data_IF_774931161101
#
_entry.id   IF_774931161101
#
_cell.length_a   1.000
_cell.length_b   1.000
_cell.length_c   1.000
_cell.angle_alpha   90.00
_cell.angle_beta   90.00
_cell.angle_gamma   90.00
#
_symmetry.space_group_name_H-M   'P 1'
#
loop_
_entity.id
_entity.type
_entity.pdbx_description
1 polymer ?
#
# COMPACT_ATOMS: atom_id res chain seq x y z
N UNK A 1 -13.61 -23.62 -58.32
CA UNK A 1 -11.77 -23.45 -57.97
C UNK A 1 -12.89 -21.85 -58.18
N UNK A 2 -12.99 -20.96 -56.44
CA UNK A 2 -12.64 -19.46 -56.75
C UNK A 2 -11.07 -19.52 -55.65
N UNK A 3 -10.51 -18.64 -56.27
CA UNK A 3 -9.63 -18.43 -55.66
C UNK A 3 -9.85 -17.11 -54.54
N UNK A 4 -8.66 -17.80 -53.23
CA UNK A 4 -8.73 -17.33 -52.20
C UNK A 4 -7.72 -15.66 -52.74
N UNK A 5 -8.07 -14.59 -52.72
CA UNK A 5 -7.39 -13.24 -52.64
C UNK A 5 -6.71 -13.12 -51.52
N UNK A 6 -5.61 -13.39 -51.07
CA UNK A 6 -5.10 -12.99 -49.69
C UNK A 6 -4.74 -11.51 -49.88
N UNK A 7 -6.04 -10.69 -49.22
CA UNK A 7 -6.34 -9.08 -48.88
C UNK A 7 -4.79 -9.17 -48.12
N UNK A 8 -4.27 -8.37 -48.74
CA UNK A 8 -2.91 -7.29 -47.70
C UNK A 8 -3.76 -6.58 -46.63
N UNK A 9 -4.33 -6.79 -45.78
CA UNK A 9 -5.09 -5.71 -45.12
C UNK A 9 -4.00 -4.80 -44.13
N UNK A 10 -4.23 -3.32 -44.37
CA UNK A 10 -3.19 -2.36 -43.67
C UNK A 10 -3.53 -2.59 -42.38
N UNK A 11 -3.09 -2.42 -41.32
CA UNK A 11 -3.50 -2.21 -39.54
C UNK A 11 -3.99 -0.49 -39.55
N UNK A 12 -4.94 -0.31 -40.19
CA UNK A 12 -5.57 1.02 -39.55
C UNK A 12 -6.05 1.58 -38.31
N UNK A 13 -5.25 2.33 -37.57
CA UNK A 13 -6.07 3.18 -36.53
C UNK A 13 -7.30 4.20 -36.60
N UNK A 14 -8.05 3.21 -36.38
CA UNK A 14 -9.79 3.56 -36.44
C UNK A 14 -10.00 4.83 -35.22
N UNK A 15 -10.69 6.22 -35.22
CA UNK A 15 -10.92 6.73 -34.62
C UNK A 15 -12.25 6.01 -33.44
N UNK A 16 -12.02 5.59 -32.19
CA UNK A 16 -13.24 4.87 -31.78
C UNK A 16 -14.52 6.32 -31.26
N UNK A 17 -13.83 7.63 -30.74
CA UNK A 17 -14.93 8.53 -30.73
C UNK A 17 -16.28 8.42 -31.39
N UNK A 18 -16.59 8.62 -32.37
CA UNK A 18 -18.06 8.52 -33.34
C UNK A 18 -18.21 7.06 -33.20
N UNK A 19 -17.59 6.52 -33.01
CA UNK A 19 -18.37 4.72 -33.08
C UNK A 19 -19.32 4.98 -31.36
N UNK A 20 -18.38 5.52 -30.06
CA UNK A 20 -19.28 5.41 -29.00
C UNK A 20 -20.32 6.19 -28.85
N UNK A 21 -21.00 7.85 -29.66
CA UNK A 21 -21.69 7.96 -29.70
C UNK A 21 -23.19 6.76 -30.56
N UNK A 22 -22.94 5.79 -31.37
CA UNK A 22 -23.73 4.55 -31.73
C UNK A 22 -24.03 3.87 -31.34
N UNK A 23 -23.06 3.77 -30.41
CA UNK A 23 -23.45 2.50 -29.21
C UNK A 23 -23.66 3.08 -27.96
N UNK A 24 -24.15 3.72 -28.00
CA UNK A 24 -25.00 4.66 -26.67
C UNK A 24 -26.10 4.55 -26.40
N UNK A 25 -26.71 4.12 -25.29
CA UNK A 25 -27.87 4.13 -24.79
C UNK A 25 -28.95 4.86 -24.88
N UNK A 26 -29.61 5.32 -25.40
CA UNK A 26 -30.31 6.80 -25.40
C UNK A 26 -31.01 7.09 -24.44
N UNK A 27 -31.82 6.54 -23.17
CA UNK A 27 -32.42 6.14 -22.00
C UNK A 27 -31.26 6.68 -20.87
N UNK A 28 -29.96 5.68 -20.61
CA UNK A 28 -29.08 6.19 -19.47
C UNK A 28 -27.90 6.42 -20.14
N UNK A 29 -27.70 7.33 -21.30
CA UNK A 29 -26.75 7.97 -21.82
C UNK A 29 -25.11 7.38 -21.61
N UNK A 30 -25.26 6.04 -21.67
CA UNK A 30 -24.09 5.29 -21.52
C UNK A 30 -23.79 4.38 -22.54
N UNK A 31 -22.92 3.56 -22.42
CA UNK A 31 -23.00 2.08 -23.69
C UNK A 31 -23.73 1.01 -22.90
N UNK A 32 -23.87 0.86 -24.33
CA UNK A 32 -25.22 -0.15 -23.83
C UNK A 32 -24.26 -1.34 -23.28
N UNK A 33 -25.54 -1.81 -22.26
CA UNK A 33 -25.21 -3.09 -21.34
C UNK A 33 -25.94 -4.07 -21.95
N UNK A 34 -25.98 -5.16 -22.33
CA UNK A 34 -26.55 -6.32 -22.46
C UNK A 34 -27.78 -5.90 -23.57
N UNK A 35 -27.27 -5.42 -24.92
CA UNK A 35 -28.12 -5.07 -26.01
C UNK A 35 -29.09 -6.06 -26.19
N UNK A 36 -30.40 -4.98 -25.88
CA UNK A 36 -31.41 -5.55 -26.38
C UNK A 36 -32.44 -4.65 -27.89
N UNK A 37 -32.50 -5.29 -28.98
CA UNK A 37 -33.47 -4.35 -29.86
C UNK A 37 -34.96 -4.51 -29.74
N UNK A 38 -35.62 -3.68 -30.35
CA UNK A 38 -37.10 -3.71 -30.17
C UNK A 38 -37.33 -3.89 -31.61
N UNK A 39 -38.70 -4.99 -31.91
CA UNK A 39 -39.05 -4.65 -33.19
C UNK A 39 -39.07 -3.50 -34.47
N UNK A 40 -38.72 -2.14 -33.74
CA UNK A 40 -38.80 -1.06 -34.57
C UNK A 40 -36.90 -0.81 -34.91
N UNK A 41 -35.72 -1.72 -34.48
CA UNK A 41 -34.98 -1.71 -35.07
C UNK A 41 -33.66 -1.07 -33.84
N UNK A 42 -34.45 -0.10 -32.62
CA UNK A 42 -33.35 0.50 -32.06
C UNK A 42 -32.95 0.01 -30.92
N UNK A 43 -32.01 -0.26 -30.54
CA UNK A 43 -31.17 -0.63 -30.07
C UNK A 43 -31.17 -0.18 -28.06
N UNK A 44 -30.80 -0.88 -26.97
CA UNK A 44 -31.55 -0.01 -25.67
C UNK A 44 -30.36 -1.33 -24.31
N UNK A 45 -30.21 -0.72 -23.50
CA UNK A 45 -29.38 -1.92 -22.14
C UNK A 45 -31.31 -2.54 -21.80
N UNK A 46 -30.94 -3.60 -21.67
CA UNK A 46 -32.43 -4.41 -21.64
C UNK A 46 -33.00 -4.05 -19.99
N UNK A 47 -32.16 -3.03 -19.19
CA UNK A 47 -32.78 -2.82 -17.95
C UNK A 47 -33.84 -1.67 -18.47
N UNK A 48 -32.91 -0.51 -19.34
CA UNK A 48 -33.79 0.81 -19.69
C UNK A 48 -35.27 0.20 -20.61
N UNK A 49 -35.04 -0.53 -21.18
CA UNK A 49 -35.87 -0.87 -22.12
C UNK A 49 -37.21 -1.62 -21.69
N UNK A 50 -36.73 -2.53 -21.09
CA UNK A 50 -37.86 -3.26 -20.42
C UNK A 50 -38.32 -2.74 -18.83
N UNK A 51 -37.72 -1.57 -18.46
CA UNK A 51 -38.62 -0.53 -17.71
C UNK A 51 -39.44 0.59 -18.33
N UNK A 52 -39.01 1.17 -19.49
CA UNK A 52 -39.85 1.90 -20.23
C UNK A 52 -41.04 1.62 -21.06
N UNK A 53 -40.75 0.00 -21.90
CA UNK A 53 -42.00 -0.72 -22.21
C UNK A 53 -42.76 -0.81 -21.40
N UNK A 54 -42.94 -1.28 -20.08
CA UNK A 54 -43.21 -1.74 -19.11
C UNK A 54 -44.67 -0.67 -18.67
N UNK A 55 -43.74 0.67 -18.10
CA UNK A 55 -44.71 1.70 -18.57
C UNK A 55 -45.51 2.34 -19.47
N UNK A 56 -44.70 2.60 -20.53
CA UNK A 56 -45.22 3.32 -21.66
C UNK A 56 -45.72 2.60 -23.05
N UNK A 57 -45.09 1.33 -22.86
CA UNK A 57 -46.12 0.49 -24.01
C UNK A 57 -44.91 0.68 -25.25
N UNK A 58 -44.30 1.91 -25.68
CA UNK A 58 -43.58 2.48 -26.47
C UNK A 58 -41.86 2.12 -27.03
N UNK A 59 -41.39 2.43 -28.36
CA UNK A 59 -39.84 2.46 -27.72
C UNK A 59 -39.70 4.24 -27.59
N UNK A 60 -38.77 3.90 -26.90
CA UNK A 60 -38.13 5.12 -26.14
C UNK A 60 -37.67 6.48 -27.34
N UNK A 61 -37.36 6.10 -28.45
CA UNK A 61 -36.78 6.62 -29.50
C UNK A 61 -37.44 7.17 -30.45
N UNK A 62 -38.27 5.98 -31.00
CA UNK A 62 -39.02 6.58 -32.19
C UNK A 62 -40.85 6.32 -31.66
N UNK A 63 -40.95 6.26 -30.47
CA UNK A 63 -42.26 5.93 -30.14
C UNK A 63 -43.43 4.84 -30.62
N UNK A 64 -42.50 4.23 -31.44
CA UNK A 64 -43.39 3.19 -32.00
C UNK A 64 -44.00 1.68 -31.29
N UNK A 65 -45.59 1.52 -31.07
CA UNK A 65 -45.67 0.40 -30.35
C UNK A 65 -45.20 -0.84 -29.87
N UNK A 66 -45.08 -1.24 -28.67
CA UNK A 66 -43.81 -2.14 -28.12
C UNK A 66 -44.16 -2.64 -27.13
N UNK A 67 -44.27 -4.22 -26.93
CA UNK A 67 -44.80 -4.81 -25.98
C UNK A 67 -43.26 -5.54 -25.19
N UNK A 68 -43.29 -6.31 -24.13
CA UNK A 68 -42.40 -6.90 -23.39
C UNK A 68 -41.59 -7.93 -24.13
N UNK A 69 -42.80 -8.98 -25.07
CA UNK A 69 -42.49 -9.96 -25.92
C UNK A 69 -41.18 -9.69 -27.40
N UNK A 70 -41.71 -8.41 -27.42
CA UNK A 70 -40.91 -7.41 -29.27
C UNK A 70 -39.82 -7.54 -28.26
N UNK A 71 -38.69 -7.38 -27.11
CA UNK A 71 -37.74 -6.98 -26.61
C UNK A 71 -36.60 -8.00 -26.66
N UNK A 72 -35.77 -8.48 -27.89
CA UNK A 72 -35.49 -9.58 -28.26
C UNK A 72 -33.67 -9.25 -28.30
N UNK A 73 -32.62 -9.88 -27.37
CA UNK A 73 -31.54 -9.48 -26.88
C UNK A 73 -30.70 -9.88 -28.37
N UNK A 74 -29.33 -9.31 -28.27
CA UNK A 74 -28.95 -8.93 -29.22
C UNK A 74 -27.39 -9.25 -29.17
N UNK A 75 -27.39 -11.08 -29.40
CA UNK A 75 -25.85 -10.70 -28.84
C UNK A 75 -24.52 -10.46 -29.65
N UNK A 76 -25.10 -10.09 -30.94
CA UNK A 76 -24.27 -9.76 -32.19
C UNK A 76 -23.48 -8.21 -31.11
N UNK A 77 -24.47 -7.46 -31.23
CA UNK A 77 -24.19 -5.90 -30.49
C UNK A 77 -23.42 -6.19 -29.58
N UNK A 78 -23.69 -7.34 -28.63
CA UNK A 78 -22.92 -7.57 -27.05
C UNK A 78 -21.29 -7.67 -27.60
N UNK A 79 -20.79 -8.62 -28.46
CA UNK A 79 -20.11 -8.68 -29.25
C UNK A 79 -19.39 -7.70 -29.70
N UNK A 80 -19.57 -7.26 -30.43
CA UNK A 80 -19.34 -5.80 -30.84
C UNK A 80 -18.52 -5.04 -30.01
N UNK A 81 -19.80 -4.62 -29.14
CA UNK A 81 -19.16 -3.78 -27.97
C UNK A 81 -18.13 -4.20 -26.96
N UNK A 82 -17.87 -5.58 -26.60
CA UNK A 82 -17.09 -6.58 -26.18
C UNK A 82 -15.74 -5.89 -26.99
N UNK A 83 -15.51 -6.19 -28.38
CA UNK A 83 -14.26 -5.93 -28.98
C UNK A 83 -14.16 -4.41 -29.05
N UNK A 84 -14.80 -3.50 -29.15
CA UNK A 84 -14.42 -2.58 -29.00
C UNK A 84 -14.20 -1.81 -27.74
N UNK A 85 -14.72 -2.17 -26.94
CA UNK A 85 -13.96 -1.88 -25.20
C UNK A 85 -12.57 -2.37 -25.40
N UNK A 86 -12.46 -3.90 -25.41
CA UNK A 86 -11.23 -4.24 -25.64
C UNK A 86 -10.10 -3.56 -26.40
N UNK A 87 -10.23 -3.45 -27.52
CA UNK A 87 -9.56 -2.31 -28.55
C UNK A 87 -9.02 -1.03 -28.11
N UNK A 88 -9.75 -0.27 -27.27
CA UNK A 88 -9.91 0.68 -26.77
C UNK A 88 -8.80 0.67 -25.70
N UNK A 89 -9.04 -0.26 -24.59
CA UNK A 89 -8.60 -0.57 -23.55
C UNK A 89 -6.29 -0.96 -24.17
N UNK A 90 -6.96 -1.93 -24.90
CA UNK A 90 -5.63 -2.60 -25.64
C UNK A 90 -4.70 -1.17 -26.18
N UNK A 91 -5.51 -0.31 -26.70
CA UNK A 91 -4.99 1.21 -27.35
C UNK A 91 -4.38 2.36 -26.19
N UNK A 92 -5.25 2.41 -24.97
CA UNK A 92 -4.81 3.12 -24.14
C UNK A 92 -3.45 2.59 -23.26
N UNK A 93 -3.53 1.14 -22.93
CA UNK A 93 -2.23 1.07 -22.22
C UNK A 93 -0.93 0.94 -23.24
N UNK A 94 -1.16 0.78 -24.77
CA UNK A 94 -0.01 0.91 -25.65
C UNK A 94 0.20 2.70 -25.36
N UNK A 95 -1.01 3.46 -25.80
CA UNK A 95 -0.17 5.08 -25.48
C UNK A 95 0.28 5.14 -24.30
N UNK A 96 0.01 5.04 -23.00
CA UNK A 96 0.81 4.94 -21.75
C UNK A 96 1.56 4.65 -21.55
N UNK A 97 2.05 3.37 -21.80
CA UNK A 97 3.55 2.53 -21.90
C UNK A 97 4.49 3.94 -23.04
N UNK A 98 3.80 3.66 -24.14
CA UNK A 98 4.82 4.85 -25.16
C UNK A 98 5.19 6.41 -24.36
N UNK A 99 4.41 6.98 -23.19
CA UNK A 99 4.39 8.10 -22.50
C UNK A 99 5.38 8.05 -21.40
N UNK A 100 5.29 6.43 -21.20
CA UNK A 100 6.48 6.76 -19.99
C UNK A 100 7.99 6.22 -20.25
N UNK A 101 7.77 5.46 -21.41
CA UNK A 101 8.66 5.15 -22.03
C UNK A 101 9.84 6.55 -22.76
N UNK A 102 9.21 7.51 -23.02
CA UNK A 102 9.86 8.54 -23.93
C UNK A 102 10.59 9.18 -22.56
N UNK A 103 9.87 9.40 -21.30
CA UNK A 103 10.87 9.50 -20.36
C UNK A 103 12.10 9.03 -20.07
N UNK A 104 12.58 7.88 -20.54
CA UNK A 104 13.61 7.29 -20.29
C UNK A 104 14.76 7.56 -21.60
N UNK A 105 13.91 7.81 -22.70
CA UNK A 105 14.75 8.46 -23.97
C UNK A 105 15.63 9.76 -23.80
N UNK A 106 14.86 10.28 -22.85
CA UNK A 106 14.91 11.78 -22.79
C UNK A 106 16.46 12.24 -22.01
N UNK A 107 17.01 10.76 -21.27
CA UNK A 107 17.91 10.59 -19.93
C UNK A 107 19.62 9.90 -20.78
N UNK A 108 19.43 9.91 -22.03
CA UNK A 108 20.45 9.24 -22.90
C UNK A 108 20.90 9.71 -24.37
N UNK A 109 20.89 11.17 -24.19
CA UNK A 109 21.74 12.15 -24.95
C UNK A 109 22.38 13.36 -23.94
N UNK A 110 23.77 12.58 -23.63
CA UNK A 110 24.95 13.12 -23.67
C UNK A 110 26.01 12.77 -23.46
N UNK A 111 27.12 12.51 -24.36
CA UNK A 111 28.20 11.97 -24.70
C UNK A 111 28.01 11.04 -25.83
N UNK A 112 29.32 11.37 -26.45
CA UNK A 112 29.86 10.44 -26.93
C UNK A 112 29.53 10.56 -29.02
N UNK A 113 29.72 11.64 -29.63
CA UNK A 113 30.67 11.63 -30.97
C UNK A 113 30.50 10.67 -31.98
N UNK A 114 30.35 11.28 -32.99
CA UNK A 114 30.67 11.01 -34.71
C UNK A 114 30.52 8.95 -35.32
N UNK A 115 30.04 9.51 -36.05
CA UNK A 115 30.42 9.37 -37.42
C UNK A 115 29.50 7.93 -38.03
N UNK A 116 29.05 8.52 -39.63
CA UNK A 116 28.59 7.57 -41.08
C UNK A 116 27.04 7.15 -40.73
N UNK A 117 26.78 7.70 -42.15
CA UNK A 117 25.35 7.64 -42.67
C UNK A 117 24.91 6.45 -42.70
N UNK A 118 23.34 5.62 -42.64
CA UNK A 118 22.84 4.65 -43.20
C UNK A 118 21.60 5.15 -43.00
N UNK A 119 20.14 4.97 -43.99
CA UNK A 119 19.06 4.62 -43.84
C UNK A 119 18.92 2.96 -43.59
N UNK A 120 17.98 2.90 -42.30
CA UNK A 120 16.96 2.15 -42.46
C UNK A 120 15.49 2.54 -41.86
N UNK A 121 14.58 2.53 -42.21
CA UNK A 121 13.20 2.49 -41.73
C UNK A 121 13.24 1.22 -40.76
N UNK A 122 12.57 1.28 -39.63
CA UNK A 122 12.41 -0.14 -38.81
C UNK A 122 11.04 -0.10 -38.46
N UNK A 123 9.93 -0.26 -39.27
CA UNK A 123 9.04 -0.86 -39.12
C UNK A 123 9.04 -2.28 -38.41
N UNK A 124 8.50 -2.48 -36.95
CA UNK A 124 8.54 -2.75 -36.81
C UNK A 124 7.25 -3.80 -36.72
N UNK A 125 7.05 -4.85 -37.39
CA UNK A 125 6.32 -5.80 -37.62
C UNK A 125 6.41 -6.58 -36.31
N UNK A 126 4.80 -6.69 -35.88
CA UNK A 126 4.52 -7.45 -34.64
C UNK A 126 3.71 -8.82 -35.45
N UNK A 127 4.65 -9.40 -35.37
CA UNK A 127 4.26 -10.68 -36.11
C UNK A 127 3.28 -11.78 -35.03
N UNK A 128 2.04 -12.53 -35.62
CA UNK A 128 1.12 -13.02 -34.35
C UNK A 128 1.56 -14.35 -34.79
N UNK A 129 2.52 -14.56 -33.79
CA UNK A 129 2.91 -16.32 -33.13
C UNK A 129 2.84 -16.09 -31.63
N UNK A 130 1.96 -17.24 -31.58
CA UNK A 130 1.82 -17.62 -30.00
C UNK A 130 3.06 -17.96 -29.52
N UNK A 131 4.19 -16.85 -28.52
CA UNK A 131 5.17 -17.24 -27.84
C UNK A 131 5.43 -16.63 -27.01
N UNK A 132 4.62 -16.60 -25.47
CA UNK A 132 5.16 -15.38 -24.27
C UNK A 132 6.71 -14.95 -24.63
N UNK A 133 6.26 -13.82 -24.82
CA UNK A 133 7.61 -12.52 -24.50
C UNK A 133 6.70 -12.25 -22.62
N UNK A 134 7.40 -12.63 -22.25
CA UNK A 134 7.60 -11.76 -20.76
C UNK A 134 8.80 -11.09 -20.95
N UNK A 135 8.66 -10.31 -21.29
CA UNK A 135 9.95 -8.99 -21.52
C UNK A 135 9.98 -8.59 -20.14
N UNK A 136 11.17 -9.49 -19.62
CA UNK A 136 11.90 -9.44 -18.46
C UNK A 136 11.21 -8.03 -17.53
N UNK A 137 10.40 -8.21 -17.19
CA UNK A 137 9.79 -6.78 -15.98
C UNK A 137 10.51 -7.50 -14.54
N UNK A 138 11.27 -7.79 -14.31
CA UNK A 138 11.79 -7.65 -12.91
C UNK A 138 11.13 -7.01 -11.55
N UNK A 139 10.15 -6.62 -12.06
CA UNK A 139 9.26 -5.41 -10.84
C UNK A 139 9.09 -6.20 -10.03
N UNK A 140 9.12 -5.83 -8.71
CA UNK A 140 8.92 -5.96 -7.50
C UNK A 140 7.44 -6.19 -7.07
N UNK A 141 6.17 -6.89 -6.83
CA UNK A 141 4.96 -6.81 -6.29
C UNK A 141 4.75 -5.74 -6.00
N UNK A 142 5.63 -4.48 -5.21
CA UNK A 142 5.15 -3.55 -5.00
C UNK A 142 5.13 -2.21 -6.18
N UNK A 143 5.96 -2.54 -6.73
CA UNK A 143 6.44 -1.68 -8.12
C UNK A 143 5.27 -1.94 -9.16
N UNK A 144 4.58 -3.42 -9.33
CA UNK A 144 3.21 -3.37 -9.92
C UNK A 144 2.00 -2.97 -9.28
N UNK A 145 2.21 -2.83 -8.07
CA UNK A 145 1.18 -2.32 -7.27
C UNK A 145 1.53 -0.79 -7.51
N UNK A 146 2.31 0.06 -7.50
CA UNK A 146 2.35 1.32 -7.47
C UNK A 146 2.21 1.79 -8.98
N UNK A 147 2.67 0.94 -9.86
CA UNK A 147 2.76 1.37 -11.50
C UNK A 147 1.11 1.36 -11.95
N UNK A 148 0.49 0.33 -11.23
CA UNK A 148 -1.24 0.02 -11.85
C UNK A 148 -1.97 1.69 -10.88
N UNK A 149 -1.50 1.67 -9.45
CA UNK A 149 -2.06 3.04 -9.20
C UNK A 149 -1.88 4.21 -9.65
N UNK A 150 -1.02 4.30 -10.07
CA UNK A 150 -0.40 5.26 -10.78
C UNK A 150 -0.76 5.30 -11.64
N UNK A 151 -0.55 4.89 -12.60
CA UNK A 151 -1.44 4.68 -13.98
C UNK A 151 -3.09 5.15 -13.68
N UNK A 152 -3.61 4.62 -12.82
CA UNK A 152 -5.00 4.95 -12.35
C UNK A 152 -4.92 6.71 -12.09
N UNK A 153 -4.70 6.93 -11.26
CA UNK A 153 -4.45 8.78 -11.06
C UNK A 153 -4.03 9.35 -12.51
N UNK A 154 -2.51 8.97 -13.22
CA UNK A 154 -2.35 9.70 -14.11
C UNK A 154 -3.69 9.71 -14.87
N UNK A 155 -4.42 8.63 -15.42
CA UNK A 155 -5.24 8.64 -16.40
C UNK A 155 -6.60 9.40 -16.10
N UNK A 156 -6.83 9.85 -14.59
CA UNK A 156 -7.89 10.70 -14.33
C UNK A 156 -7.36 12.15 -14.29
N UNK A 157 -6.13 12.51 -14.29
CA UNK A 157 -5.79 13.42 -14.42
C UNK A 157 -5.13 14.08 -16.09
N UNK A 158 -4.94 13.58 -16.53
CA UNK A 158 -4.73 13.33 -18.12
C UNK A 158 -5.91 13.70 -18.83
N UNK A 159 -7.11 12.70 -18.87
CA UNK A 159 -8.29 13.00 -19.35
C UNK A 159 -9.01 14.02 -18.87
N UNK A 160 -8.30 14.85 -17.57
CA UNK A 160 -9.10 16.70 -17.05
C UNK A 160 -8.21 17.16 -17.61
N UNK A 161 -6.68 17.30 -18.00
CA UNK A 161 -5.85 17.81 -18.87
C UNK A 161 -6.71 18.38 -19.95
N UNK A 162 -6.69 17.04 -20.82
CA UNK A 162 -7.26 16.69 -22.05
C UNK A 162 -8.57 17.61 -22.37
N UNK A 163 -9.83 17.46 -21.29
CA UNK A 163 -10.88 18.30 -21.34
C UNK A 163 -10.84 19.32 -21.24
N UNK A 164 -9.64 20.51 -20.45
CA UNK A 164 -9.34 21.53 -20.51
C UNK A 164 -8.46 21.65 -21.68
N UNK A 165 -7.91 20.92 -22.12
CA UNK A 165 -7.32 21.51 -23.66
C UNK A 165 -7.86 21.32 -24.58
N UNK A 166 -9.10 20.66 -24.89
CA UNK A 166 -10.08 20.82 -26.06
C UNK A 166 -10.62 21.88 -26.26
N UNK A 167 -11.18 22.64 -25.31
CA UNK A 167 -11.91 24.34 -25.44
C UNK A 167 -10.45 25.38 -26.22
N UNK A 168 -9.83 25.23 -25.61
CA UNK A 168 -8.65 26.01 -25.84
C UNK A 168 -7.94 25.73 -27.27
N UNK A 169 -7.85 24.21 -27.84
CA UNK A 169 -7.95 24.03 -29.10
C UNK A 169 -8.89 24.82 -29.87
N UNK A 170 -10.16 24.38 -29.45
CA UNK A 170 -11.11 24.70 -29.91
C UNK A 170 -11.25 26.01 -30.42
N UNK A 171 -11.24 26.63 -29.42
CA UNK A 171 -11.21 28.03 -29.23
C UNK A 171 -10.14 28.39 -30.02
N UNK A 172 -8.69 28.61 -30.34
CA UNK A 172 -7.76 28.54 -31.17
C UNK A 172 -8.34 28.95 -32.53
N UNK A 173 -8.90 27.11 -32.87
CA UNK A 173 -9.14 27.54 -34.38
C UNK A 173 -10.12 28.21 -34.72
N UNK A 174 -11.06 28.28 -34.12
CA UNK A 174 -12.35 29.30 -33.95
C UNK A 174 -11.76 31.12 -34.59
N UNK A 175 -10.84 31.61 -33.77
CA UNK A 175 -10.18 32.47 -33.91
C UNK A 175 -9.52 32.48 -34.83
N UNK A 176 -8.94 31.66 -35.69
CA UNK A 176 -7.83 31.45 -36.66
C UNK A 176 -9.44 31.67 -37.88
N UNK A 177 -10.10 30.91 -37.89
CA UNK A 177 -10.78 31.07 -38.83
C UNK A 177 -11.77 32.22 -38.60
N UNK A 178 -12.27 32.56 -37.55
CA UNK A 178 -13.07 34.31 -37.94
C UNK A 178 -12.09 34.89 -38.51
N UNK A 179 -10.41 35.12 -38.05
CA UNK A 179 -9.43 36.18 -38.44
C UNK A 179 -9.59 35.69 -40.30
N UNK A 180 -9.21 34.38 -40.84
CA UNK A 180 -9.02 34.32 -41.99
C UNK A 180 -10.54 34.74 -42.81
N UNK A 181 -11.38 34.88 -42.21
CA UNK A 181 -12.97 34.69 -42.87
C UNK A 181 -13.14 36.45 -42.62
N UNK A 182 -12.55 37.48 -42.22
CA UNK A 182 -12.47 38.43 -42.01
C UNK A 182 -11.74 39.44 -43.27
N UNK A 183 -10.91 39.14 -43.18
CA UNK A 183 -9.63 39.32 -44.01
C UNK A 183 -9.76 38.53 -45.18
N UNK A 184 -10.68 37.46 -45.46
CA UNK A 184 -10.75 37.48 -46.80
C UNK A 184 -12.14 37.99 -47.35
N UNK A 185 -13.30 38.72 -46.62
CA UNK A 185 -13.67 39.32 -46.91
C UNK A 185 -13.48 40.89 -47.24
N UNK A 186 -12.62 41.37 -46.71
CA UNK A 186 -12.18 42.89 -46.55
C UNK A 186 -11.01 42.76 -48.11
N UNK A 187 -10.83 41.78 -48.00
CA UNK A 187 -9.74 41.57 -49.61
C UNK A 187 -10.81 41.43 -50.47
N UNK A 188 -12.08 40.80 -50.25
CA UNK A 188 -13.15 40.85 -51.32
C UNK A 188 -13.39 42.03 -51.83
N UNK A 189 -14.06 43.01 -50.84
CA UNK A 189 -15.05 43.81 -51.13
C UNK A 189 -14.07 45.30 -51.23
N UNK A 190 -13.06 45.45 -51.22
CA UNK A 190 -12.05 46.78 -51.81
C UNK A 190 -10.88 46.24 -52.58
N UNK A 191 -10.72 46.80 -53.95
CA UNK A 191 -10.41 46.62 -55.05
C UNK A 191 -8.77 47.20 -55.05
N UNK A 192 -8.61 48.03 -54.10
CA UNK A 192 -7.43 48.76 -54.21
C UNK A 192 -6.04 48.17 -52.90
N UNK A 193 -5.28 47.40 -53.10
CA UNK A 193 -4.62 46.72 -52.10
C UNK A 193 -3.90 47.59 -51.08
N UNK A 194 -3.51 48.89 -51.25
CA UNK A 194 -2.91 50.06 -50.62
C UNK A 194 -3.73 50.60 -49.33
N UNK A 195 -4.98 50.08 -49.36
CA UNK A 195 -5.91 50.62 -48.15
C UNK A 195 -6.23 49.48 -47.32
N UNK A 196 -5.99 48.77 -47.82
CA UNK A 196 -6.27 47.26 -46.98
C UNK A 196 -4.89 47.16 -46.24
N UNK A 197 -4.23 47.39 -46.07
CA UNK A 197 -2.64 47.21 -45.45
C UNK A 197 -2.92 47.51 -44.19
N UNK A 198 -3.23 48.70 -43.38
CA UNK A 198 -3.11 48.94 -42.12
C UNK A 198 -4.34 48.44 -41.49
N UNK A 199 -5.59 48.01 -42.14
CA UNK A 199 -6.84 47.60 -41.79
C UNK A 199 -6.80 45.88 -41.24
N UNK A 200 -5.93 45.29 -42.26
CA UNK A 200 -5.68 44.03 -42.15
C UNK A 200 -4.59 43.93 -41.04
N UNK A 201 -3.54 45.41 -41.22
CA UNK A 201 -2.43 44.45 -39.89
C UNK A 201 -3.25 45.06 -38.37
N UNK A 202 -3.89 45.85 -38.55
CA UNK A 202 -4.84 46.02 -37.05
C UNK A 202 -5.58 44.89 -36.54
N UNK A 203 -6.31 44.12 -37.51
CA UNK A 203 -6.67 43.19 -37.40
C UNK A 203 -6.08 41.85 -37.14
N UNK A 204 -4.74 41.27 -37.39
CA UNK A 204 -3.68 41.02 -36.84
C UNK A 204 -3.38 40.88 -35.80
N UNK A 205 -3.26 42.68 -35.43
CA UNK A 205 -2.57 42.96 -34.00
C UNK A 205 -4.21 41.96 -32.90
N UNK A 206 -4.92 42.52 -33.33
CA UNK A 206 -6.22 42.47 -32.58
C UNK A 206 -6.73 40.64 -32.37
N UNK A 207 -6.02 39.86 -33.29
CA UNK A 207 -5.92 38.59 -33.35
C UNK A 207 -4.92 38.27 -32.05
N UNK A 208 -3.60 38.15 -32.53
CA UNK A 208 -2.79 38.26 -31.65
C UNK A 208 -3.05 38.40 -29.94
N UNK A 209 -3.40 39.87 -29.88
CA UNK A 209 -3.31 39.98 -28.25
C UNK A 209 -4.59 38.87 -27.71
N UNK A 210 -5.44 38.57 -28.51
CA UNK A 210 -6.55 37.20 -28.44
C UNK A 210 -6.44 36.28 -27.60
N UNK A 211 -5.07 35.47 -28.92
CA UNK A 211 -4.48 34.70 -28.73
C UNK A 211 -3.47 34.50 -27.53
N UNK A 212 -2.63 35.84 -27.12
CA UNK A 212 -1.60 35.59 -26.71
C UNK A 212 -2.54 35.78 -24.85
N UNK A 213 -4.24 36.23 -24.72
CA UNK A 213 -4.66 36.41 -23.58
C UNK A 213 -4.99 34.60 -23.58
N UNK A 214 -5.58 34.12 -24.66
CA UNK A 214 -5.91 32.49 -23.97
C UNK A 214 -5.27 31.84 -23.63
N UNK A 215 -3.90 32.00 -24.33
CA UNK A 215 -2.89 31.06 -24.11
C UNK A 215 -2.24 31.81 -22.52
N UNK A 216 -2.43 32.67 -22.28
CA UNK A 216 -1.65 32.85 -20.76
C UNK A 216 -3.06 32.84 -20.04
N UNK A 217 -4.10 32.69 -20.00
CA UNK A 217 -5.37 31.96 -19.20
C UNK A 217 -5.14 30.21 -19.33
N UNK A 218 -5.01 29.55 -20.25
CA UNK A 218 -4.92 28.23 -20.32
C UNK A 218 -3.16 27.84 -19.75
N UNK A 219 -2.33 28.87 -19.82
CA UNK A 219 -0.75 28.47 -18.83
C UNK A 219 -1.32 28.32 -17.00
N UNK A 220 -2.05 29.59 -17.10
CA UNK A 220 -2.75 29.76 -15.82
C UNK A 220 -3.65 28.70 -15.22
N UNK A 221 -4.54 28.48 -16.02
CA UNK A 221 -5.17 26.98 -15.51
C UNK A 221 -4.60 25.95 -15.65
N UNK A 222 -3.38 25.66 -16.18
CA UNK A 222 -2.61 24.38 -16.46
C UNK A 222 -1.95 24.36 -14.98
N UNK A 223 -1.13 25.72 -14.09
CA UNK A 223 -0.51 25.72 -13.26
C UNK A 223 -1.00 25.65 -11.85
N UNK A 224 -2.30 25.88 -11.94
CA UNK A 224 -3.53 25.25 -10.94
C UNK A 224 -3.56 23.77 -10.61
N UNK A 225 -3.83 23.22 -11.68
CA UNK A 225 -4.46 22.19 -12.09
C UNK A 225 -2.81 21.31 -11.25
N UNK A 226 -1.69 21.59 -11.88
CA UNK A 226 -0.25 21.26 -11.86
C UNK A 226 -0.11 21.13 -10.19
N UNK A 227 -0.60 22.53 -9.90
CA UNK A 227 -0.11 22.71 -8.03
C UNK A 227 -1.12 22.12 -6.79
N UNK A 228 -2.15 21.92 -7.63
CA UNK A 228 -3.20 20.64 -6.93
C UNK A 228 -2.80 19.52 -6.98
N UNK A 229 -2.19 18.70 -8.32
CA UNK A 229 -1.55 17.67 -8.62
C UNK A 229 -0.36 17.14 -7.53
N UNK A 230 -0.01 18.47 -7.27
CA UNK A 230 2.10 18.29 -6.47
C UNK A 230 1.39 18.34 -4.86
N UNK A 231 0.37 19.09 -4.83
CA UNK A 231 -0.39 19.07 -2.93
C UNK A 231 -1.31 17.39 -3.01
N UNK A 232 -1.75 17.02 -3.54
CA UNK A 232 -2.66 16.03 -3.26
C UNK A 232 -1.28 14.45 -3.60
N UNK A 233 -0.72 14.88 -4.53
CA UNK A 233 0.89 13.82 -4.29
C UNK A 233 1.47 14.15 -3.03
N UNK A 234 1.93 15.16 -2.74
CA UNK A 234 2.51 15.10 -1.59
C UNK A 234 1.98 14.22 -0.30
N UNK A 235 0.38 15.06 -0.15
CA UNK A 235 -0.23 14.17 1.08
C UNK A 235 -0.74 12.83 0.87
N UNK A 236 -0.76 11.86 -0.24
CA UNK A 236 -1.08 10.59 -0.70
C UNK A 236 -0.03 9.98 -0.55
N UNK A 237 1.30 10.15 -1.00
CA UNK A 237 2.65 9.63 -1.16
C UNK A 237 3.26 9.89 0.11
N UNK A 238 2.85 10.04 1.24
CA UNK A 238 3.36 9.58 2.85
C UNK A 238 4.33 8.68 2.22
N UNK A 239 5.82 8.92 2.45
CA UNK A 239 7.38 7.80 2.29
C UNK A 239 6.12 6.41 3.18
N UNK A 240 6.58 5.32 3.15
CA UNK A 240 6.56 4.21 3.73
C UNK A 240 7.81 4.69 4.99
N UNK A 241 7.88 5.09 5.44
CA UNK A 241 8.27 5.31 7.23
C UNK A 241 7.25 4.29 7.27
N UNK A 242 7.99 3.04 7.26
CA UNK A 242 7.12 2.02 8.08
C UNK A 242 6.97 2.76 9.33
N UNK A 243 5.51 2.48 9.98
CA UNK A 243 4.85 3.33 10.86
C UNK A 243 5.74 1.97 11.90
N UNK A 244 7.13 3.27 12.82
CA UNK A 244 6.68 1.82 13.92
C UNK A 244 5.33 1.07 14.52
N UNK A 245 5.31 -0.03 14.29
CA UNK A 245 4.34 -0.63 15.92
C UNK A 245 4.61 -0.54 16.70
N UNK A 246 4.27 0.67 17.74
CA UNK A 246 4.46 1.22 19.02
C UNK A 246 3.29 -0.19 19.61
N UNK A 247 4.14 -1.31 20.30
CA UNK A 247 3.35 -1.95 21.12
C UNK A 247 4.06 -2.10 22.62
N UNK A 248 3.46 -2.67 23.20
CA UNK A 248 3.60 -2.88 24.60
C UNK A 248 4.24 -4.54 25.33
N UNK A 249 5.45 -4.83 25.18
CA UNK A 249 6.00 -6.07 25.87
C UNK A 249 5.84 -6.07 26.85
N UNK A 250 4.96 -7.24 27.51
CA UNK A 250 5.09 -8.03 29.26
C UNK A 250 5.32 -9.11 29.04
N UNK A 251 5.68 -9.27 29.95
CA UNK A 251 6.15 -10.49 31.20
C UNK A 251 5.21 -10.73 32.42
N UNK A 252 3.46 -11.15 32.30
CA UNK A 252 2.89 -11.45 33.41
C UNK A 252 3.38 -12.33 34.42
N UNK A 253 4.21 -13.26 34.15
CA UNK A 253 4.78 -14.51 35.41
C UNK A 253 5.70 -13.28 36.47
N UNK A 254 6.54 -12.26 35.80
CA UNK A 254 7.07 -11.02 36.58
C UNK A 254 6.88 -9.95 36.74
N UNK A 255 5.33 -9.38 36.77
CA UNK A 255 4.32 -7.95 36.41
C UNK A 255 5.75 -7.21 35.83
N UNK A 256 6.67 -7.69 34.45
CA UNK A 256 7.01 -6.95 33.91
C UNK A 256 6.46 -6.21 32.31
N UNK A 257 6.10 -5.02 32.47
CA UNK A 257 5.95 -4.65 30.97
C UNK A 257 7.03 -3.17 30.66
N UNK A 258 7.20 -3.10 29.23
CA UNK A 258 7.38 -2.11 29.31
C UNK A 258 6.82 -1.90 27.67
N UNK A 259 6.83 -0.70 27.69
CA UNK A 259 5.72 0.21 27.20
C UNK A 259 6.30 0.83 25.82
N UNK A 260 5.57 1.32 24.72
CA UNK A 260 6.11 2.49 23.68
C UNK A 260 7.19 1.89 23.28
N UNK A 261 7.26 0.08 23.09
CA UNK A 261 8.59 -0.72 22.00
C UNK A 261 8.50 -0.09 20.62
N UNK A 262 8.84 -0.07 20.20
CA UNK A 262 8.99 0.44 18.32
C UNK A 262 9.87 -0.83 17.55
N UNK A 263 8.88 -1.73 17.17
CA UNK A 263 8.97 -2.46 16.24
C UNK A 263 8.97 -2.27 14.69
N UNK A 264 9.83 -2.90 13.96
CA UNK A 264 9.44 -2.46 12.44
C UNK A 264 8.34 -3.49 11.86
N UNK A 265 7.65 -3.49 10.85
CA UNK A 265 6.28 -4.00 10.24
C UNK A 265 7.22 -5.63 10.09
N UNK A 266 7.93 -5.37 9.30
CA UNK A 266 9.32 -6.50 9.03
C UNK A 266 10.02 -7.31 10.10
N UNK A 267 9.83 -6.38 11.38
CA UNK A 267 10.34 -7.65 12.40
C UNK A 267 9.89 -8.85 12.31
N UNK A 268 10.75 -9.97 12.83
CA UNK A 268 10.68 -11.25 13.01
C UNK A 268 10.68 -11.31 14.68
N UNK A 269 10.11 -12.60 15.04
CA UNK A 269 10.18 -13.29 16.93
C UNK A 269 11.59 -13.32 17.19
N UNK A 270 12.74 -12.84 16.45
CA UNK A 270 14.08 -12.68 17.12
C UNK A 270 13.99 -11.60 17.58
N UNK A 271 14.03 -10.91 16.53
CA UNK A 271 13.77 -9.05 17.06
C UNK A 271 13.40 -8.67 17.72
N UNK A 272 12.18 -9.28 18.46
CA UNK A 272 10.99 -9.07 19.16
C UNK A 272 12.22 -9.53 20.55
N UNK A 273 12.71 -10.62 20.53
CA UNK A 273 13.43 -11.62 21.78
C UNK A 273 14.68 -10.51 21.55
N UNK A 274 15.36 -10.05 21.05
CA UNK A 274 16.42 -9.39 21.43
C UNK A 274 16.13 -7.89 21.77
N UNK A 275 15.05 -7.48 21.79
CA UNK A 275 14.67 -6.19 21.74
C UNK A 275 14.07 -6.20 23.84
N UNK A 276 13.24 -7.71 23.68
CA UNK A 276 13.37 -7.67 24.90
C UNK A 276 14.25 -7.50 26.21
N UNK A 277 15.40 -8.68 25.49
CA UNK A 277 16.77 -8.69 26.36
C UNK A 277 17.43 -7.26 26.82
N UNK A 278 17.08 -6.46 25.37
CA UNK A 278 18.17 -5.32 25.66
C UNK A 278 17.31 -4.33 26.91
N UNK A 279 16.55 -4.55 26.64
CA UNK A 279 15.07 -3.68 28.01
C UNK A 279 15.03 -4.26 29.19
N UNK A 280 15.68 -5.47 29.28
CA UNK A 280 15.69 -6.14 30.29
C UNK A 280 16.95 -5.98 31.06
N UNK A 281 18.04 -6.18 30.16
CA UNK A 281 19.07 -5.79 30.99
C UNK A 281 19.91 -4.48 31.27
N UNK A 282 19.34 -3.29 30.71
CA UNK A 282 19.15 -1.77 30.59
C UNK A 282 18.45 -1.93 32.21
N UNK A 283 17.56 -2.35 32.99
CA UNK A 283 17.20 -2.36 34.32
C UNK A 283 18.21 -2.18 35.25
N UNK A 284 18.57 -3.39 36.03
CA UNK A 284 19.28 -3.59 36.94
C UNK A 284 20.20 -4.89 37.03
N UNK A 285 20.85 -5.04 37.21
CA UNK A 285 21.73 -6.53 37.50
C UNK A 285 20.66 -7.82 37.59
N UNK A 286 19.69 -7.60 38.86
CA UNK A 286 18.32 -8.76 39.15
C UNK A 286 17.94 -9.29 38.03
N UNK A 287 17.64 -7.97 36.62
CA UNK A 287 16.48 -8.29 35.48
C UNK A 287 17.31 -8.85 34.42
N UNK A 288 18.90 -9.25 34.78
CA UNK A 288 19.94 -9.56 33.63
C UNK A 288 19.07 -10.91 32.96
N UNK A 289 18.96 -10.82 31.93
CA UNK A 289 17.99 -12.19 31.03
C UNK A 289 19.56 -13.02 31.05
N UNK A 290 19.51 -14.17 31.55
CA UNK A 290 20.34 -15.34 31.32
C UNK A 290 19.54 -16.51 30.18
N UNK A 291 18.40 -17.41 29.96
CA UNK A 291 18.14 -18.09 29.15
C UNK A 291 16.79 -18.37 29.04
N UNK A 292 16.21 -18.69 27.86
CA UNK A 292 14.53 -18.84 27.60
C UNK A 292 14.38 -20.44 28.27
N UNK A 293 13.28 -20.57 28.84
CA UNK A 293 13.02 -21.64 28.72
C UNK A 293 12.35 -22.60 27.96
N UNK A 294 11.89 -23.96 27.90
CA UNK A 294 11.47 -24.33 26.36
C UNK A 294 10.29 -24.02 26.33
N UNK A 295 9.37 -23.60 27.32
CA UNK A 295 7.85 -23.16 26.98
C UNK A 295 7.59 -21.74 26.82
N UNK A 296 9.08 -21.19 25.93
CA UNK A 296 9.01 -19.61 26.33
C UNK A 296 8.27 -19.20 24.74
N UNK A 297 6.86 -18.73 24.56
CA UNK A 297 6.35 -18.47 23.25
C UNK A 297 5.92 -17.01 23.30
N UNK A 298 5.62 -16.34 22.08
CA UNK A 298 5.04 -14.99 22.32
C UNK A 298 3.79 -14.90 21.86
N UNK A 299 2.78 -14.09 22.31
CA UNK A 299 1.18 -14.14 22.51
C UNK A 299 0.96 -13.06 21.97
N UNK A 300 0.32 -12.60 21.08
CA UNK A 300 -0.23 -10.87 20.97
C UNK A 300 -1.71 -10.51 21.23
N UNK A 301 -2.31 -10.16 22.22
CA UNK A 301 -3.46 -9.71 22.90
C UNK A 301 -3.85 -9.08 22.05
N UNK A 302 -5.65 -8.74 21.68
CA UNK A 302 -6.29 -8.07 20.93
C UNK A 302 -6.72 -6.89 22.35
N UNK A 303 -6.99 -5.23 21.75
CA UNK A 303 -7.48 -4.53 22.68
C UNK A 303 -8.77 -4.86 23.10
N UNK A 304 -9.27 -4.52 24.59
CA UNK A 304 -10.62 -4.90 25.10
C UNK A 304 -11.86 -4.28 24.14
N UNK A 305 -11.45 -3.25 23.50
CA UNK A 305 -12.74 -3.35 22.33
C UNK A 305 -12.85 -3.72 21.72
N UNK A 306 -12.19 -4.83 21.22
CA UNK A 306 -12.45 -6.07 20.16
C UNK A 306 -12.97 -7.50 20.47
N UNK A 307 -12.76 -7.49 21.80
CA UNK A 307 -13.59 -8.74 22.69
C UNK A 307 -14.71 -9.09 22.01
N UNK A 308 -14.74 -9.98 21.08
CA UNK A 308 -16.04 -11.12 20.85
C UNK A 308 -16.04 -12.07 21.79
N UNK A 309 -17.21 -12.30 22.61
CA UNK A 309 -17.65 -13.23 23.59
C UNK A 309 -17.76 -14.83 22.70
N UNK A 310 -16.95 -15.60 22.96
CA UNK A 310 -16.74 -16.95 22.50
C UNK A 310 -15.39 -17.25 21.16
N UNK A 311 -14.89 -16.14 21.39
CA UNK A 311 -13.68 -16.47 20.64
C UNK A 311 -12.01 -16.17 21.23
N UNK A 312 -10.68 -16.52 20.61
CA UNK A 312 -9.78 -16.76 21.62
C UNK A 312 -9.45 -14.72 21.42
N UNK A 313 -9.06 -14.17 22.21
CA UNK A 313 -8.45 -12.56 22.57
C UNK A 313 -7.02 -12.83 22.06
N UNK A 314 -6.43 -14.16 22.12
CA UNK A 314 -5.16 -14.42 21.77
C UNK A 314 -4.65 -14.60 20.51
N UNK A 315 -3.64 -13.99 19.79
CA UNK A 315 -2.89 -14.23 18.11
C UNK A 315 -1.80 -15.02 18.59
N UNK A 316 -1.44 -16.37 18.47
CA UNK A 316 -0.34 -17.26 18.97
C UNK A 316 0.97 -16.56 17.67
N UNK A 317 2.58 -15.90 18.23
CA UNK A 317 3.16 -15.72 16.95
C UNK A 317 4.65 -16.92 17.01
N UNK A 318 4.11 -17.76 16.33
CA UNK A 318 4.46 -19.17 16.10
C UNK A 318 5.63 -19.45 15.36
N UNK A 319 5.43 -18.40 14.20
CA UNK A 319 6.55 -18.80 12.91
C UNK A 319 7.48 -17.42 13.06
N UNK A 320 9.06 -18.65 13.07
CA UNK A 320 10.14 -17.10 13.61
C UNK A 320 10.25 -16.57 11.73
N UNK A 321 9.94 -16.75 11.17
CA UNK A 321 10.25 -16.55 9.74
C UNK A 321 9.27 -15.48 8.87
N UNK A 322 8.04 -15.16 9.82
CA UNK A 322 7.13 -14.55 9.32
C UNK A 322 6.97 -13.11 9.82
N UNK A 323 7.12 -12.26 9.17
CA UNK A 323 6.82 -10.67 9.49
C UNK A 323 6.08 -10.31 10.44
N UNK A 324 5.94 -9.90 11.69
CA UNK A 324 4.71 -8.91 12.54
C UNK A 324 3.35 -8.70 11.54
N UNK A 325 4.10 -8.06 10.58
CA UNK A 325 2.66 -7.70 9.65
C UNK A 325 1.68 -8.46 9.25
N UNK A 326 2.34 -9.54 9.01
CA UNK A 326 1.67 -10.89 8.89
C UNK A 326 0.44 -10.88 9.79
N UNK A 327 0.70 -10.90 11.01
CA UNK A 327 -0.08 -11.75 11.81
C UNK A 327 -1.43 -10.60 11.94
N UNK A 328 -1.45 -9.23 11.22
CA UNK A 328 -3.06 -8.19 11.42
C UNK A 328 -2.88 -7.46 12.77
N UNK A 329 -2.14 -7.97 13.48
CA UNK A 329 -2.23 -7.32 14.91
C UNK A 329 -3.30 -5.99 14.94
N UNK A 330 -4.05 -5.98 15.61
CA UNK A 330 -5.15 -4.49 15.78
C UNK A 330 -4.11 -3.44 16.41
N UNK A 331 -4.32 -2.46 16.26
CA UNK A 331 -3.67 -1.61 16.73
C UNK A 331 -4.31 -1.18 18.18
N UNK A 332 -3.36 -1.37 19.18
CA UNK A 332 -3.00 -1.19 20.67
C UNK A 332 -3.08 -2.50 21.32
N UNK A 333 -2.65 -3.45 20.63
CA UNK A 333 -2.39 -4.78 20.63
C UNK A 333 -1.00 -4.91 22.08
N UNK A 334 -1.49 -5.97 22.58
CA UNK A 334 -0.43 -6.08 23.47
C UNK A 334 0.93 -7.11 23.71
N UNK A 335 2.10 -7.50 23.20
CA UNK A 335 2.41 -8.53 22.85
C UNK A 335 2.65 -8.75 24.61
N UNK A 336 3.03 -10.52 24.68
CA UNK A 336 2.75 -11.02 25.54
C UNK A 336 3.42 -12.36 26.06
N UNK A 337 4.65 -12.13 26.31
CA UNK A 337 5.80 -13.64 26.82
C UNK A 337 4.96 -14.65 27.75
N UNK A 338 4.57 -15.85 27.04
CA UNK A 338 4.28 -16.85 27.58
C UNK A 338 5.22 -18.10 28.28
N UNK A 339 5.11 -18.74 29.18
CA UNK A 339 6.29 -19.46 29.84
C UNK A 339 7.38 -18.42 30.17
N UNK A 340 8.63 -19.34 30.80
CA UNK A 340 9.31 -18.41 32.04
C UNK A 340 10.38 -17.68 31.43
N UNK A 341 11.25 -16.50 31.74
CA UNK A 341 12.64 -16.38 31.63
C UNK A 341 13.50 -16.19 32.81
N UNK A 342 14.56 -16.91 32.74
CA UNK A 342 15.36 -17.22 33.64
C UNK A 342 16.43 -15.52 33.77
N UNK A 343 15.90 -15.32 34.83
CA UNK A 343 17.19 -13.78 34.99
C UNK A 343 17.92 -14.05 36.50
N UNK A 344 19.41 -13.34 36.05
CA UNK A 344 20.62 -13.33 37.22
C UNK A 344 19.91 -12.96 38.76
N UNK A 345 18.37 -12.40 38.80
CA UNK A 345 18.14 -12.84 40.19
C UNK A 345 17.64 -13.85 40.86
N UNK A 346 16.92 -14.96 39.71
CA UNK A 346 16.02 -16.32 40.09
C UNK A 346 18.13 -17.37 40.37
N UNK A 347 18.98 -16.63 39.31
CA UNK A 347 20.15 -17.85 40.16
C UNK A 347 19.99 -17.59 41.57
N UNK A 348 20.74 -19.08 42.13
CA UNK A 348 20.87 -19.41 43.30
C UNK A 348 21.32 -18.64 43.90
N UNK A 349 21.05 -18.00 45.06
CA UNK A 349 21.53 -16.94 45.91
C UNK A 349 22.87 -17.45 46.97
N UNK A 350 24.04 -17.60 46.65
CA UNK A 350 25.40 -18.32 47.57
C UNK A 350 24.56 -17.89 48.94
N UNK A 351 25.02 -19.50 49.54
CA UNK A 351 25.33 -19.76 50.76
C UNK A 351 25.54 -18.66 51.47
N UNK A 352 25.52 -17.79 52.03
CA UNK A 352 25.53 -16.67 53.79
C UNK A 352 27.28 -17.16 54.11
N UNK A 353 27.54 -18.34 54.45
CA UNK A 353 28.64 -19.23 54.91
C UNK A 353 29.68 -18.73 53.99
N UNK A 354 29.72 -18.68 52.17
CA UNK A 354 30.19 -18.33 51.00
C UNK A 354 30.10 -16.90 50.77
N UNK A 355 29.61 -16.28 51.01
CA UNK A 355 29.70 -14.67 50.88
C UNK A 355 29.98 -14.22 52.12
N UNK A 356 30.45 -14.36 53.50
CA UNK A 356 30.79 -13.59 54.49
C UNK A 356 32.67 -13.59 54.46
N UNK A 357 32.89 -12.48 54.39
CA UNK A 357 34.06 -11.76 54.54
C UNK A 357 34.24 -10.96 55.88
N UNK A 358 35.46 -12.10 56.49
CA UNK A 358 35.72 -11.45 57.80
C UNK A 358 36.07 -10.23 58.12
N UNK A 359 35.82 -9.66 58.80
CA UNK A 359 35.93 -7.82 59.29
C UNK A 359 34.87 -7.15 58.62
N UNK A 360 34.13 -7.53 58.15
CA UNK A 360 32.60 -6.82 57.48
C UNK A 360 31.32 -7.00 58.02
N UNK A 361 30.71 -5.93 58.98
CA UNK A 361 29.60 -6.22 59.85
C UNK A 361 28.64 -6.19 59.21
N UNK A 362 28.59 -7.23 58.80
CA UNK A 362 27.76 -7.89 57.57
C UNK A 362 26.60 -8.51 58.67
N UNK A 363 24.79 -7.59 58.75
CA UNK A 363 23.97 -8.13 59.51
C UNK A 363 23.00 -9.22 58.46
N UNK A 364 22.70 -10.22 59.08
CA UNK A 364 22.18 -11.46 58.44
C UNK A 364 20.98 -11.82 59.46
N UNK A 365 19.72 -12.39 58.92
CA UNK A 365 18.84 -12.98 59.32
C UNK A 365 18.98 -14.72 59.33
N UNK A 366 18.82 -15.49 60.67
CA UNK A 366 18.73 -16.57 60.45
C UNK A 366 17.38 -17.29 61.09
N UNK A 367 16.73 -18.43 60.52
CA UNK A 367 16.03 -19.27 60.17
C UNK A 367 16.15 -20.62 60.97
N UNK A 368 15.01 -20.66 61.95
CA UNK A 368 14.77 -22.38 61.85
C UNK A 368 13.74 -22.95 61.30
N UNK A 369 14.20 -24.23 60.56
CA UNK A 369 13.23 -25.18 60.16
C UNK A 369 12.67 -25.75 60.86
N UNK A 370 11.51 -26.33 60.62
CA UNK A 370 10.67 -27.47 62.22
C UNK A 370 11.23 -28.64 61.33
N UNK A 371 11.17 -28.84 59.95
CA UNK A 371 11.06 -30.06 59.37
C UNK A 371 12.28 -30.37 59.32
N UNK A 372 13.38 -29.87 59.19
CA UNK A 372 14.48 -30.48 59.03
C UNK A 372 15.11 -30.07 60.55
N UNK A 373 14.61 -29.76 61.37
CA UNK A 373 15.23 -29.78 63.03
C UNK A 373 16.54 -28.71 63.11
N UNK A 374 16.92 -28.12 62.18
CA UNK A 374 18.04 -27.02 61.75
C UNK A 374 17.49 -25.39 62.27
N UNK A 375 18.34 -24.39 63.96
CA UNK A 375 18.03 -23.47 63.90
C UNK A 375 18.87 -22.56 63.01
N UNK A 376 19.77 -22.92 62.20
CA UNK A 376 20.79 -21.76 61.72
C UNK A 376 21.07 -22.02 60.38
N UNK A 377 19.47 -21.70 59.84
CA UNK A 377 19.74 -21.16 57.96
C UNK A 377 19.49 -19.65 58.29
N UNK A 378 20.47 -19.97 57.04
CA UNK A 378 20.76 -18.44 56.43
C UNK A 378 19.57 -18.05 55.54
N UNK A 379 19.10 -16.67 55.67
CA UNK A 379 17.90 -16.22 54.37
C UNK A 379 18.19 -17.15 53.22
N UNK A 380 18.94 -16.99 52.52
CA UNK A 380 19.55 -17.21 51.08
C UNK A 380 18.82 -18.88 51.29
N UNK A 381 18.76 -19.64 51.65
CA UNK A 381 19.11 -21.12 52.38
C UNK A 381 16.99 -21.68 52.54
N UNK A 382 17.19 -20.79 53.80
CA UNK A 382 15.30 -20.76 53.72
C UNK A 382 14.82 -20.75 52.59
N UNK A 383 15.14 -19.87 51.75
CA UNK A 383 14.22 -19.57 50.63
C UNK A 383 14.43 -20.26 49.04
N UNK A 384 15.69 -21.09 49.27
CA UNK A 384 15.54 -21.66 48.25
C UNK A 384 16.04 -23.49 48.77
N UNK A 385 16.86 -23.71 49.59
CA UNK A 385 17.03 -25.12 50.36
C UNK A 385 15.73 -25.99 50.96
N UNK A 386 14.95 -24.55 51.83
CA UNK A 386 14.07 -25.12 52.51
C UNK A 386 12.64 -24.26 51.98
N UNK A 387 12.44 -24.45 50.81
CA UNK A 387 11.41 -23.88 49.74
C UNK A 387 10.08 -24.91 49.91
N UNK A 388 9.22 -24.79 50.52
CA UNK A 388 8.15 -25.52 51.35
C UNK A 388 7.98 -26.43 52.76
N UNK A 389 9.14 -26.17 53.33
CA UNK A 389 9.15 -26.56 54.59
C UNK A 389 8.63 -25.39 55.66
N UNK A 390 8.47 -25.61 56.96
CA UNK A 390 8.20 -24.77 58.02
C UNK A 390 9.37 -23.99 58.17
N UNK A 391 8.96 -22.85 58.61
CA UNK A 391 10.35 -22.33 58.87
C UNK A 391 9.72 -21.12 59.83
N UNK A 392 10.18 -20.72 60.58
CA UNK A 392 10.44 -19.39 61.98
C UNK A 392 11.66 -19.11 62.23
N UNK A 393 11.57 -17.91 61.87
CA UNK A 393 12.52 -16.86 62.43
C UNK A 393 13.26 -17.20 63.46
N UNK A 394 14.55 -17.54 63.84
CA UNK A 394 15.03 -17.87 64.83
C UNK A 394 16.03 -16.49 65.29
N UNK A 395 16.41 -15.46 64.39
CA UNK A 395 17.36 -14.43 64.93
C UNK A 395 17.39 -13.44 63.56
N UNK A 396 16.98 -12.08 64.02
CA UNK A 396 17.19 -10.91 62.99
C UNK A 396 18.20 -10.45 63.00
N UNK A 397 18.67 -9.48 62.26
CA UNK A 397 19.98 -8.84 62.12
C UNK A 397 21.31 -9.22 63.09
N UNK A 398 21.45 -10.14 63.33
CA UNK A 398 22.45 -10.83 63.57
C UNK A 398 23.87 -10.21 63.13
N UNK A 399 24.98 -9.91 63.60
CA UNK A 399 26.05 -9.90 63.34
C UNK A 399 27.25 -10.65 63.43
N UNK A 400 27.47 -11.94 62.60
CA UNK A 400 27.90 -12.90 62.76
C UNK A 400 29.50 -12.97 62.44
N UNK A 401 30.39 -13.37 63.32
CA UNK A 401 31.54 -13.77 64.06
C UNK A 401 32.30 -14.40 62.66
N UNK A 402 31.30 -15.12 62.24
CA UNK A 402 32.05 -16.21 61.30
C UNK A 402 30.64 -16.25 60.23
N UNK A 403 30.86 -17.02 58.85
CA UNK A 403 30.27 -17.39 57.84
C UNK A 403 29.64 -18.61 58.70
N UNK A 404 28.23 -18.40 59.26
CA UNK A 404 27.17 -19.70 59.88
C UNK A 404 26.12 -20.06 58.87
N UNK A 405 26.19 -21.30 58.27
CA UNK A 405 25.07 -21.94 57.68
C UNK A 405 24.91 -23.05 58.35
N UNK A 406 23.93 -23.89 58.60
CA UNK A 406 23.68 -25.65 59.04
C UNK A 406 23.41 -26.34 58.10
N UNK A 407 22.91 -25.96 56.75
CA UNK A 407 22.76 -26.61 55.77
C UNK A 407 24.13 -26.93 55.17
N UNK A 408 25.18 -25.90 55.26
CA UNK A 408 25.93 -25.76 54.41
C UNK A 408 27.40 -26.96 55.41
N UNK A 409 26.86 -26.72 56.50
CA UNK A 409 27.43 -28.26 57.67
C UNK A 409 27.09 -29.46 57.42
N UNK A 410 25.73 -29.98 57.43
CA UNK A 410 25.02 -30.89 57.28
C UNK A 410 25.15 -31.25 55.90
N UNK A 411 25.62 -30.91 54.22
CA UNK A 411 25.48 -30.90 53.28
C UNK A 411 24.45 -30.95 52.41
N UNK A 412 23.64 -30.55 53.30
CA UNK A 412 22.02 -30.75 52.50
C UNK A 412 21.88 -29.01 51.70
N UNK A 413 22.53 -28.33 51.84
CA UNK A 413 22.73 -27.28 51.07
C UNK A 413 22.80 -27.57 49.36
N UNK A 414 21.54 -27.00 48.75
CA UNK A 414 21.68 -27.24 46.66
C UNK A 414 22.49 -25.59 46.48
N UNK A 415 22.65 -24.78 47.55
CA UNK A 415 23.38 -23.35 46.70
C UNK A 415 25.08 -23.92 46.87
N UNK A 416 25.67 -23.91 45.71
CA UNK A 416 26.64 -24.66 45.38
C UNK A 416 27.67 -24.00 46.19
N UNK A 417 28.61 -24.49 46.93
CA UNK A 417 30.10 -23.65 47.22
C UNK A 417 30.99 -23.61 46.40
N UNK A 418 31.15 -21.98 45.85
CA UNK A 418 32.23 -21.67 45.05
C UNK A 418 33.54 -22.58 45.53
N UNK A 419 33.83 -23.42 45.19
CA UNK A 419 36.02 -23.99 44.91
C UNK A 419 36.38 -23.32 44.99
#
# INVERSE_FOLDING_TARGET
MMEEEEDNELNLNIPVIPLLEDIGCAVCLNIIESCSTLGCGHNFCFGCVSECVNRNHKCPLCSKPTTKENIVRNHQFDKLIKIIKFEKEKSKVVYYENLINNNNNSAKQITTTSNTASKTSVINFIDDSQQNNESNNNNSPVQNIFKKYLKNSLISFESYYQDLSKPFNENLKNLSNQTENTINTITSTVSSSELNAPLVEQIRREHQIKEDKLRKDFQESTKYLLSSLEDYLKKTAVPPSFINLYTTISIPERELAFDHIALKPTSLLPDIRETLIRHLNNRQEKFHFVSWTDDSHFVAIKPDSLKIDGQSNEIPLTDPLRPISFYNLPQGSKIVLRGGINLQGDAPKECFRSLYTAGTNQEMDYFRCSTCNLNWVCKNCSEYCHKGHEISIHLLNHIPTYGCCYDSKYKDCKLKVKK
#
